data_IF_591911021900
#
_entry.id   IF_591911021900
#
_cell.length_a   1.000
_cell.length_b   1.000
_cell.length_c   1.000
_cell.angle_alpha   90.00
_cell.angle_beta   90.00
_cell.angle_gamma   90.00
#
_symmetry.space_group_name_H-M   'P 1'
#
loop_
_entity.id
_entity.type
_entity.pdbx_description
1 polymer ?
#
# COMPACT_ATOMS: atom_id res chain seq x y z
N UNK A 1 -6.95 5.70 -5.56
CA UNK A 1 -8.30 6.00 -4.88
C UNK A 1 -9.12 6.39 -6.47
N UNK A 2 -8.67 7.49 -7.33
CA UNK A 2 -10.03 7.70 -7.66
C UNK A 2 -10.51 6.34 -8.99
N UNK A 3 -9.75 5.71 -9.43
CA UNK A 3 -10.68 4.76 -10.30
C UNK A 3 -11.11 3.88 -9.21
N UNK A 4 -11.35 3.36 -8.32
CA UNK A 4 -12.51 3.25 -7.59
C UNK A 4 -13.83 3.81 -7.26
N UNK A 5 -13.01 5.35 -6.84
CA UNK A 5 -13.97 6.21 -6.70
C UNK A 5 -15.08 6.56 -8.32
N UNK A 6 -14.38 6.52 -9.27
CA UNK A 6 -14.83 6.48 -10.14
C UNK A 6 -15.76 5.24 -10.75
N UNK A 7 -15.89 4.08 -9.86
CA UNK A 7 -16.79 2.64 -9.94
C UNK A 7 -17.91 2.80 -8.40
N UNK A 8 -17.72 3.84 -8.26
CA UNK A 8 -18.67 3.70 -7.33
C UNK A 8 -18.59 3.76 -5.50
N UNK A 9 -17.09 2.91 -4.97
CA UNK A 9 -16.72 2.49 -3.82
C UNK A 9 -16.76 4.07 -2.98
N UNK A 10 -17.02 4.01 -1.84
CA UNK A 10 -16.95 4.49 -1.01
C UNK A 10 -15.21 4.81 -0.13
N UNK A 11 -14.84 5.55 0.08
CA UNK A 11 -12.89 5.33 0.64
C UNK A 11 -13.27 5.46 2.09
N UNK A 12 -11.67 4.25 2.33
CA UNK A 12 -11.43 5.16 3.48
C UNK A 12 -9.62 5.29 3.36
N UNK A 13 -9.24 6.73 2.93
CA UNK A 13 -8.04 6.84 3.08
C UNK A 13 -7.30 6.84 3.84
N UNK A 14 -5.80 6.55 3.85
CA UNK A 14 -4.83 6.57 5.27
C UNK A 14 -3.65 6.92 4.75
N UNK A 15 -3.25 7.96 5.07
CA UNK A 15 -2.01 8.35 5.36
C UNK A 15 -0.94 9.31 6.44
N UNK A 16 -0.23 9.57 6.92
CA UNK A 16 0.91 10.16 7.58
C UNK A 16 1.02 11.77 7.14
N UNK A 17 0.71 12.01 6.29
CA UNK A 17 0.29 13.51 5.42
C UNK A 17 -1.54 13.75 6.25
N UNK A 18 -1.69 14.80 6.76
CA UNK A 18 -3.46 15.50 7.41
C UNK A 18 -3.43 15.84 6.11
N UNK A 19 -2.91 16.89 5.64
CA UNK A 19 -3.38 17.78 4.71
C UNK A 19 -3.61 17.26 3.50
N UNK A 20 -2.39 16.43 2.93
CA UNK A 20 -2.20 15.99 1.58
C UNK A 20 -3.89 14.76 1.67
N UNK A 21 -4.21 13.89 2.25
CA UNK A 21 -5.37 13.21 2.37
C UNK A 21 -6.68 13.61 2.54
N UNK A 22 -6.52 14.86 3.43
CA UNK A 22 -7.68 16.02 3.18
C UNK A 22 -8.26 16.50 2.07
N UNK A 23 -7.38 17.31 1.54
CA UNK A 23 -7.43 17.56 0.15
C UNK A 23 -7.57 16.78 -1.00
N UNK A 24 -6.60 15.15 -0.98
CA UNK A 24 -7.42 14.58 -2.00
C UNK A 24 -8.48 14.08 -1.60
N UNK A 25 -9.50 13.81 -0.59
CA UNK A 25 -10.63 13.59 0.23
C UNK A 25 -11.54 14.24 -0.54
N UNK A 26 -11.30 15.95 0.11
CA UNK A 26 -12.51 17.29 -0.80
C UNK A 26 -12.79 16.79 -2.47
N UNK A 27 -11.32 16.63 -3.17
CA UNK A 27 -11.31 16.42 -4.43
C UNK A 27 -12.13 15.34 -5.19
N UNK A 28 -12.12 14.08 -4.29
CA UNK A 28 -12.36 12.82 -5.11
C UNK A 28 -13.60 12.51 -4.50
N UNK A 29 -14.46 13.44 -3.18
CA UNK A 29 -16.14 13.72 -3.00
C UNK A 29 -16.75 14.94 -4.41
N UNK A 30 -15.73 15.68 -4.15
CA UNK A 30 -16.43 16.71 -5.34
C UNK A 30 -16.18 15.99 -6.72
N UNK A 31 -15.92 15.31 -7.29
CA UNK A 31 -15.15 14.76 -8.66
C UNK A 31 -16.31 13.50 -8.74
N UNK A 32 -16.18 12.51 -7.85
CA UNK A 32 -17.40 11.44 -8.10
C UNK A 32 -18.19 11.25 -7.32
N UNK A 33 -18.86 12.43 -6.28
CA UNK A 33 -20.05 11.86 -5.51
C UNK A 33 -19.98 10.83 -4.34
N UNK A 34 -19.11 10.08 -4.38
CA UNK A 34 -18.52 9.25 -3.34
C UNK A 34 -18.04 9.62 -2.15
N UNK A 35 -18.68 8.84 -1.17
CA UNK A 35 -17.81 9.10 0.49
C UNK A 35 -16.67 8.49 0.66
N UNK A 36 -15.95 9.47 1.09
CA UNK A 36 -14.28 9.56 1.40
C UNK A 36 -14.15 9.65 3.11
N UNK A 37 -13.48 9.04 3.59
CA UNK A 37 -13.16 9.21 5.13
C UNK A 37 -11.15 9.30 5.36
N UNK A 38 -10.69 11.25 5.35
CA UNK A 38 -9.53 10.80 5.65
C UNK A 38 -9.37 10.73 7.04
N UNK A 39 -8.63 9.68 7.03
CA UNK A 39 -7.93 8.77 8.24
C UNK A 39 -6.16 9.01 8.21
N UNK A 40 -5.88 10.01 9.40
CA UNK A 40 -4.48 10.15 9.88
C UNK A 40 -4.12 8.95 10.39
N UNK A 41 -3.03 8.43 10.08
CA UNK A 41 -2.75 7.38 10.71
C UNK A 41 -0.99 7.31 9.73
N UNK A 42 -0.09 6.94 11.47
CA UNK A 42 1.41 6.38 10.53
C UNK A 42 1.00 4.96 10.70
N UNK A 43 1.30 4.30 9.86
CA UNK A 43 1.23 2.85 9.16
C UNK A 43 2.72 2.20 9.79
N UNK A 44 3.62 3.08 10.05
CA UNK A 44 4.70 2.21 10.54
C UNK A 44 4.88 2.08 11.84
N UNK A 45 3.54 2.80 12.77
CA UNK A 45 3.59 2.27 14.42
C UNK A 45 3.36 1.06 14.71
N UNK A 46 3.50 0.98 15.57
CA UNK A 46 3.62 -0.67 16.50
C UNK A 46 2.50 -1.42 15.81
N UNK A 47 1.15 -0.74 16.61
CA UNK A 47 -0.30 -1.54 16.37
C UNK A 47 -1.13 -1.01 15.09
N UNK A 48 -0.16 -0.57 14.06
CA UNK A 48 -1.54 0.44 12.94
C UNK A 48 -2.02 -0.71 12.18
N UNK A 49 -1.84 -1.94 11.89
CA UNK A 49 -2.45 -2.68 11.14
C UNK A 49 -3.65 -3.00 11.82
N UNK A 50 -3.57 -3.34 13.13
CA UNK A 50 -4.57 -3.74 14.36
C UNK A 50 -5.29 -2.69 14.63
N UNK A 51 -4.75 -1.65 15.07
CA UNK A 51 -5.73 0.12 15.28
C UNK A 51 -6.77 0.07 14.10
N UNK A 52 -6.13 0.28 12.98
CA UNK A 52 -6.77 0.39 11.83
C UNK A 52 -7.98 -0.46 11.33
N UNK A 53 -7.75 -1.81 11.78
CA UNK A 53 -8.68 -3.01 11.21
C UNK A 53 -9.61 -2.97 12.96
N UNK A 54 -9.42 -2.51 13.32
CA UNK A 54 -10.44 -2.27 14.64
C UNK A 54 -10.85 -0.83 14.38
N UNK A 55 -10.45 0.33 13.63
CA UNK A 55 -11.45 1.34 13.20
C UNK A 55 -12.18 0.66 12.63
N UNK A 56 -12.09 0.49 11.31
CA UNK A 56 -12.70 -0.23 10.45
C UNK A 56 -13.84 -1.30 10.78
N UNK A 57 -13.60 -1.94 12.11
CA UNK A 57 -15.25 -2.99 13.39
C UNK A 57 -15.97 -1.89 13.41
N UNK A 58 -15.00 -0.87 14.39
CA UNK A 58 -16.39 0.16 15.11
C UNK A 58 -16.91 0.90 14.51
N UNK A 59 -16.46 1.45 13.17
CA UNK A 59 -17.31 1.89 12.07
C UNK A 59 -18.12 1.19 11.49
N UNK A 60 -18.13 -0.20 11.51
CA UNK A 60 -18.87 -1.27 10.77
C UNK A 60 -18.28 -0.82 9.35
N UNK A 61 -17.16 -0.75 9.21
CA UNK A 61 -16.89 -0.65 7.24
C UNK A 61 -16.77 -2.48 7.06
N UNK A 62 -17.31 -2.21 6.09
CA UNK A 62 -17.40 -3.72 5.51
C UNK A 62 -16.45 -3.67 4.32
N UNK A 63 -15.05 -3.40 4.18
CA UNK A 63 -13.73 -3.37 3.88
C UNK A 63 -13.96 -4.33 2.43
N UNK A 64 -14.37 -4.07 1.21
CA UNK A 64 -13.99 -5.29 0.24
C UNK A 64 -13.03 -5.01 -0.56
N UNK A 65 -12.47 -3.74 -0.60
CA UNK A 65 -10.98 -3.59 -1.37
C UNK A 65 -10.12 -3.02 -0.53
N UNK A 66 -8.99 -3.94 -0.31
CA UNK A 66 -8.11 -3.08 0.73
C UNK A 66 -6.67 -3.15 -0.51
N UNK A 67 -6.44 -1.87 0.06
CA UNK A 67 -4.89 -1.58 -1.27
C UNK A 67 -4.00 -0.79 -0.12
N UNK A 68 -2.81 -1.75 -0.26
CA UNK A 68 -1.71 -1.69 0.67
C UNK A 68 -0.45 -1.24 -0.60
N UNK A 69 -0.65 -0.04 -0.40
CA UNK A 69 0.02 1.15 -1.12
C UNK A 69 1.06 2.18 -0.13
N UNK A 70 1.26 2.08 0.85
CA UNK A 70 1.99 2.92 1.65
C UNK A 70 3.38 2.24 1.56
N UNK A 71 4.46 3.22 1.67
CA UNK A 71 5.26 2.50 1.40
C UNK A 71 6.61 4.19 1.16
N UNK A 72 7.74 3.69 1.56
CA UNK A 72 9.10 4.56 1.58
C UNK A 72 9.98 4.09 0.18
N UNK A 73 11.09 4.86 0.11
CA UNK A 73 12.23 4.86 -0.85
C UNK A 73 13.50 5.13 0.14
N UNK A 74 14.21 5.09 -0.49
CA UNK A 74 15.80 5.48 -0.31
C UNK A 74 16.88 4.69 -0.87
N UNK A 75 17.55 5.69 -1.18
CA UNK A 75 18.66 4.93 -2.26
C UNK A 75 19.96 5.15 -1.64
N UNK A 76 20.78 4.28 -0.84
CA UNK A 76 21.48 4.13 -0.45
C UNK A 76 22.69 2.61 -0.64
N UNK A 77 23.98 2.87 0.00
CA UNK A 77 24.81 1.48 0.22
C UNK A 77 24.01 1.34 1.69
N UNK A 78 23.66 -0.05 1.74
CA UNK A 78 23.30 -0.93 2.78
C UNK A 78 24.58 -0.88 4.15
N UNK A 79 25.61 -0.44 3.54
CA UNK A 79 26.83 -0.11 5.22
C UNK A 79 26.38 0.97 5.78
N UNK A 80 25.64 2.27 4.80
CA UNK A 80 25.86 3.04 5.04
C UNK A 80 24.61 3.93 5.38
N UNK A 81 23.41 3.26 5.31
CA UNK A 81 21.90 3.73 5.61
C UNK A 81 21.54 3.80 6.98
N UNK A 82 20.80 4.77 7.67
CA UNK A 82 20.78 4.64 9.02
C UNK A 82 19.73 3.77 9.47
N UNK A 83 19.99 2.66 10.36
CA UNK A 83 19.31 1.66 10.64
C UNK A 83 17.84 2.03 10.93
N UNK A 84 17.37 3.43 11.46
CA UNK A 84 16.06 4.15 11.60
C UNK A 84 15.57 3.84 10.51
N UNK A 85 16.06 4.14 8.76
CA UNK A 85 15.40 4.15 7.80
C UNK A 85 14.90 2.72 7.30
N UNK A 86 15.90 1.46 7.92
CA UNK A 86 15.71 0.47 7.39
C UNK A 86 14.88 -0.13 8.35
N UNK A 87 14.38 0.12 9.37
CA UNK A 87 13.43 -0.23 10.26
C UNK A 87 12.00 0.46 9.88
N UNK A 88 11.84 1.36 9.68
CA UNK A 88 10.77 2.35 9.11
C UNK A 88 10.33 1.33 7.83
N UNK A 89 11.22 1.23 6.59
CA UNK A 89 10.57 0.67 6.04
C UNK A 89 10.56 -1.28 5.68
N UNK A 90 10.89 -2.11 6.54
CA UNK A 90 10.97 -3.40 6.93
C UNK A 90 8.97 -3.22 7.64
N UNK A 91 9.17 -2.31 9.10
CA UNK A 91 7.73 -2.31 9.54
C UNK A 91 6.53 -1.97 8.27
N UNK A 92 6.89 -0.85 7.39
CA UNK A 92 5.91 -0.56 6.61
C UNK A 92 5.66 -1.63 5.64
N UNK A 93 6.64 -1.79 4.84
CA UNK A 93 6.18 -2.80 3.85
C UNK A 93 6.29 -3.82 4.21
N UNK A 94 6.72 -4.65 5.13
CA UNK A 94 6.30 -5.85 5.69
C UNK A 94 5.88 -6.25 6.91
N UNK A 95 5.96 -5.83 7.91
CA UNK A 95 4.87 -5.97 9.45
C UNK A 95 3.77 -5.82 8.71
N UNK A 96 3.33 -4.60 8.55
CA UNK A 96 1.90 -3.84 8.32
C UNK A 96 1.32 -4.61 7.44
N UNK A 97 1.84 -4.28 6.24
CA UNK A 97 1.20 -5.35 4.89
C UNK A 97 0.70 -6.38 5.38
N UNK A 98 1.86 -7.13 6.16
CA UNK A 98 1.00 -8.88 6.07
C UNK A 98 0.07 -8.59 7.24
N UNK A 99 -0.01 -8.17 8.63
CA UNK A 99 -0.77 -8.36 9.14
C UNK A 99 -2.59 -7.28 8.49
N UNK A 100 -1.90 -6.26 7.68
CA UNK A 100 -3.39 -6.16 6.99
C UNK A 100 -4.26 -7.04 6.55
N UNK A 101 -2.88 -8.05 5.73
CA UNK A 101 -3.69 -8.61 4.91
C UNK A 101 -4.50 -9.89 5.55
N UNK A 102 -3.75 -10.12 6.51
CA UNK A 102 -3.86 -11.24 7.47
C UNK A 102 -5.55 -10.81 8.24
N UNK A 103 -5.48 -9.52 8.75
CA UNK A 103 -7.06 -9.10 9.38
C UNK A 103 -7.99 -9.04 8.30
N UNK A 104 -7.45 -8.23 7.24
CA UNK A 104 -8.68 -8.15 6.08
C UNK A 104 -8.65 -9.36 5.15
N UNK A 105 -7.88 -10.32 5.00
CA UNK A 105 -7.98 -11.31 4.46
C UNK A 105 -8.96 -12.35 4.87
N UNK A 106 -8.49 -12.40 6.62
CA UNK A 106 -10.27 -13.66 7.53
C UNK A 106 -10.87 -12.91 7.49
N UNK A 107 -11.32 -11.49 7.39
CA UNK A 107 -12.78 -10.93 7.67
C UNK A 107 -13.25 -11.31 5.97
N UNK A 108 -12.41 -11.22 5.42
CA UNK A 108 -13.08 -10.77 3.28
C UNK A 108 -13.55 -12.71 2.96
N UNK A 109 -12.39 -13.25 3.84
CA UNK A 109 -12.69 -14.99 3.59
C UNK A 109 -14.06 -15.39 4.57
N UNK A 110 -14.35 -14.81 5.52
CA UNK A 110 -15.84 -15.01 6.21
C UNK A 110 -16.47 -14.83 5.71
N UNK A 111 -16.65 -13.84 4.51
CA UNK A 111 -18.01 -13.24 3.89
C UNK A 111 -17.69 -13.86 2.76
N UNK A 112 -16.97 -14.49 2.13
CA UNK A 112 -16.64 -14.85 0.60
C UNK A 112 -16.25 -14.15 -0.53
N UNK A 113 -16.02 -13.25 -0.33
CA UNK A 113 -15.48 -11.79 -1.26
C UNK A 113 -14.90 -11.44 -0.54
N UNK A 114 -13.36 -10.70 -1.81
CA UNK A 114 -13.03 -9.39 -1.53
C UNK A 114 -11.56 -9.63 -2.27
N UNK A 115 -10.66 -8.19 -2.39
CA UNK A 115 -9.90 -8.04 -3.09
C UNK A 115 -9.28 -7.67 -2.37
N UNK A 116 -7.41 -7.76 -2.12
CA UNK A 116 -6.47 -7.27 -1.90
C UNK A 116 -5.35 -7.13 -2.94
N UNK A 117 -4.60 -5.57 -3.00
CA UNK A 117 -3.90 -5.55 -4.10
C UNK A 117 -2.90 -5.03 -3.00
N UNK A 118 -1.62 -5.44 -3.26
CA UNK A 118 -0.41 -5.60 -2.76
C UNK A 118 0.63 -4.48 -3.77
N UNK A 119 1.23 -3.25 -3.02
CA UNK A 119 2.07 -2.68 -4.08
C UNK A 119 3.56 -3.08 -3.92
N UNK A 120 3.54 -4.15 -4.85
CA UNK A 120 6.07 -4.44 -5.13
C UNK A 120 5.73 -3.30 -6.13
N UNK A 121 7.04 -4.12 -6.88
CA UNK A 121 7.75 -3.00 -7.79
C UNK A 121 8.37 -4.31 -8.88
N UNK A 122 8.89 -3.77 -10.05
CA UNK A 122 10.01 -4.53 -10.54
C UNK A 122 11.26 -4.39 -10.27
N UNK A 123 11.65 -3.91 -9.07
CA UNK A 123 12.68 -4.06 -8.28
C UNK A 123 13.05 -5.71 -7.60
N UNK A 124 11.35 -6.28 -7.21
CA UNK A 124 11.52 -7.55 -6.75
C UNK A 124 11.91 -8.61 -7.69
N UNK A 125 12.50 -8.66 -9.04
CA UNK A 125 13.16 -9.06 -9.96
C UNK A 125 14.42 -8.78 -10.03
N UNK A 126 14.60 -7.68 -10.11
CA UNK A 126 15.81 -7.01 -10.73
C UNK A 126 16.59 -6.24 -9.58
N UNK A 127 17.30 -6.45 -8.57
CA UNK A 127 17.52 -5.72 -7.49
C UNK A 127 19.03 -5.19 -8.16
N UNK A 128 19.51 -4.09 -7.63
CA UNK A 128 20.50 -3.52 -8.05
C UNK A 128 21.03 -2.95 -6.81
N UNK A 129 22.52 -2.25 -6.77
CA UNK A 129 23.24 -1.80 -5.64
C UNK A 129 22.48 -0.26 -5.08
N UNK A 130 22.25 0.02 -3.87
CA UNK A 130 21.54 1.25 -3.48
C UNK A 130 20.21 0.93 -2.90
N UNK A 131 19.68 -0.48 -3.98
CA UNK A 131 18.08 -0.16 -3.70
C UNK A 131 17.99 -1.86 -2.88
N UNK A 132 19.06 -2.06 -2.06
CA UNK A 132 18.89 -3.87 -1.57
C UNK A 132 17.93 -4.01 -0.35
N UNK A 133 17.66 -3.41 0.62
CA UNK A 133 16.65 -2.89 1.33
C UNK A 133 15.23 -2.88 0.78
N UNK A 134 14.88 -2.09 -0.04
CA UNK A 134 13.81 -1.57 -0.67
C UNK A 134 13.55 -3.09 -2.11
N UNK A 135 14.43 -3.53 -2.58
CA UNK A 135 14.29 -4.72 -3.50
C UNK A 135 13.76 -5.88 -2.90
N UNK A 136 14.58 -6.04 -1.43
CA UNK A 136 13.47 -7.45 -1.06
C UNK A 136 12.41 -7.08 -0.15
N UNK A 137 12.01 -5.84 0.53
CA UNK A 137 10.87 -5.77 0.24
C UNK A 137 9.70 -6.21 -0.06
N UNK A 138 10.27 -5.77 -1.62
CA UNK A 138 9.12 -5.64 -2.92
C UNK A 138 8.96 -6.96 -3.04
N UNK A 139 9.98 -8.17 -2.77
CA UNK A 139 10.18 -9.09 -3.33
C UNK A 139 9.53 -10.63 -2.36
N UNK A 140 9.34 -9.99 -1.11
CA UNK A 140 8.49 -10.18 0.05
C UNK A 140 7.39 -9.94 -0.19
N UNK A 141 6.55 -8.76 -0.71
CA UNK A 141 5.46 -8.31 -1.00
C UNK A 141 4.66 -9.37 -2.36
N UNK A 142 5.91 -9.42 -2.98
CA UNK A 142 5.15 -10.15 -3.94
C UNK A 142 5.24 -11.54 -3.61
N UNK A 143 5.91 -12.26 -3.29
CA UNK A 143 5.86 -13.66 -2.74
C UNK A 143 4.59 -13.90 -1.72
N UNK A 144 4.31 -13.25 -0.61
CA UNK A 144 3.22 -13.25 -0.11
C UNK A 144 2.39 -13.38 -0.53
N UNK A 145 1.83 -12.19 -1.68
CA UNK A 145 0.80 -11.72 -2.52
C UNK A 145 0.36 -13.25 -2.95
N UNK A 146 1.57 -13.95 -3.71
CA UNK A 146 1.29 -14.99 -4.66
C UNK A 146 0.88 -16.50 -3.60
N UNK A 147 1.36 -16.34 -2.43
CA UNK A 147 1.08 -17.62 -1.81
C UNK A 147 0.06 -17.14 -1.08
N UNK A 148 -0.15 -16.19 -0.49
CA UNK A 148 -1.99 -16.08 0.01
C UNK A 148 -3.11 -15.71 -1.26
N UNK A 149 -2.87 -15.50 -2.57
CA UNK A 149 -3.82 -16.00 -3.30
C UNK A 149 -4.24 -17.42 -3.50
N UNK A 150 -3.45 -18.28 -3.51
CA UNK A 150 -3.67 -19.35 -3.80
C UNK A 150 -4.13 -20.18 -2.03
N UNK A 151 -4.08 -19.63 -1.12
CA UNK A 151 -4.42 -19.83 -0.10
C UNK A 151 -6.20 -19.45 0.04
N UNK A 152 -6.38 -18.25 -0.56
CA UNK A 152 -7.78 -17.42 -0.18
C UNK A 152 -8.94 -17.46 -1.67
N UNK A 153 -8.13 -17.97 -2.56
CA UNK A 153 -9.04 -18.26 -4.26
C UNK A 153 -10.11 -18.71 -3.75
N UNK A 154 -9.93 -20.11 -3.66
CA UNK A 154 -11.48 -21.07 -3.44
C UNK A 154 -12.42 -20.65 -2.02
N UNK A 155 -11.55 -19.48 -1.54
CA UNK A 155 -12.67 -18.91 -0.57
C UNK A 155 -13.12 -17.60 -0.85
N UNK A 156 -13.55 -16.98 -2.12
CA UNK A 156 -13.69 -16.06 -2.85
C UNK A 156 -12.85 -14.94 -2.85
N UNK A 157 -11.56 -14.80 -2.32
CA UNK A 157 -10.99 -13.38 -2.40
C UNK A 157 -9.89 -13.56 -3.30
N UNK A 158 -9.34 -12.49 -3.94
CA UNK A 158 -8.59 -12.09 -4.87
C UNK A 158 -7.16 -11.31 -4.33
N UNK A 159 -6.26 -11.69 -4.78
CA UNK A 159 -4.98 -11.15 -4.17
C UNK A 159 -3.98 -11.11 -5.69
N UNK A 160 -3.72 -9.58 -5.46
CA UNK A 160 -2.86 -9.22 -6.30
C UNK A 160 -2.17 -8.65 -6.20
N UNK A 161 -0.15 -8.97 -6.61
CA UNK A 161 0.79 -8.18 -5.88
C UNK A 161 0.99 -6.95 -7.87
N UNK A 162 0.92 -5.99 -7.55
CA UNK A 162 1.38 -4.98 -8.63
C UNK A 162 2.59 -4.43 -8.76
N UNK A 163 3.37 -5.05 -9.43
CA UNK A 163 5.12 -4.47 -9.80
C UNK A 163 5.38 -3.68 -10.44
N UNK A 164 4.46 -2.30 -10.78
CA UNK A 164 5.22 -1.10 -11.32
C UNK A 164 6.52 -1.12 -11.40
N UNK A 165 7.38 -0.35 -12.34
CA UNK A 165 8.26 0.47 -12.88
C UNK A 165 8.49 1.64 -11.76
N UNK A 166 9.22 2.73 -12.94
CA UNK A 166 9.68 3.83 -11.86
C UNK A 166 8.24 4.66 -12.35
N UNK A 167 7.53 5.36 -11.73
CA UNK A 167 6.46 6.00 -11.62
C UNK A 167 6.83 7.28 -10.63
N UNK A 168 6.21 8.24 -11.88
CA UNK A 168 6.52 9.79 -11.62
C UNK A 168 5.69 10.19 -10.71
N UNK A 169 6.12 9.69 -9.44
CA UNK A 169 5.36 10.26 -7.97
C UNK A 169 6.10 10.73 -6.97
N UNK A 170 6.36 11.33 -6.27
CA UNK A 170 7.33 11.96 -4.99
C UNK A 170 7.34 10.92 -4.10
N UNK A 171 7.58 9.35 -4.47
CA UNK A 171 7.80 8.21 -3.91
C UNK A 171 9.56 8.68 -3.71
N UNK A 172 10.20 8.40 -5.21
CA UNK A 172 11.64 8.82 -5.63
C UNK A 172 12.44 10.35 -5.16
N UNK A 173 11.64 11.16 -4.46
CA UNK A 173 11.97 12.45 -4.61
C UNK A 173 13.21 12.57 -5.87
N UNK A 174 12.30 12.79 -7.38
CA UNK A 174 13.26 12.99 -8.15
C UNK A 174 13.48 14.26 -8.42
N UNK A 175 14.51 14.53 -9.16
CA UNK A 175 14.37 16.23 -9.55
C UNK A 175 12.80 15.86 -10.90
N UNK A 176 12.89 17.10 -10.99
CA UNK A 176 11.70 17.48 -12.25
C UNK A 176 12.37 16.71 -13.81
N UNK A 177 13.71 16.85 -14.26
CA UNK A 177 14.16 16.40 -15.27
C UNK A 177 13.93 15.11 -14.93
N UNK A 178 14.46 14.08 -14.10
CA UNK A 178 14.03 12.82 -13.85
C UNK A 178 12.53 12.23 -13.78
N UNK A 179 11.61 13.19 -13.35
CA UNK A 179 10.49 12.72 -13.44
C UNK A 179 9.75 12.63 -15.36
N UNK A 180 10.43 13.51 -16.04
CA UNK A 180 10.59 13.89 -17.33
C UNK A 180 11.05 12.50 -17.84
N UNK A 181 12.13 12.39 -17.90
CA UNK A 181 12.78 10.77 -18.29
C UNK A 181 11.28 9.70 -18.10
N UNK A 182 11.44 9.17 -16.91
CA UNK A 182 10.58 8.48 -16.32
C UNK A 182 8.87 8.00 -16.64
N UNK A 183 9.06 9.46 -17.53
CA UNK A 183 7.22 9.61 -18.32
C UNK A 183 6.90 9.14 -19.71
N UNK A 184 8.44 8.95 -20.30
CA UNK A 184 9.07 8.72 -21.53
C UNK A 184 9.42 7.10 -22.06
N UNK A 185 9.38 6.23 -20.71
CA UNK A 185 9.84 4.94 -20.87
C UNK A 185 8.08 4.29 -20.34
#
# INVERSE_FOLDING_TARGET
ARQLAARGYDLLIVSNDAEGIANSAAEIRKQYGVRVTPLYRDLSAENAAEDLYRYCEDEQLDVEVLVNNAGVFFFDDLARVDSRRIELMLRLHVRTTTLLCHYFGRSMQARGRGYILNMSSMSAWMPFPGISVYAATKSYLRTLSLAIRNELYDRGVRVTAVCPGAVATGLYNLSERYRRLALRL
#
